data_IF_181902263856
#
_entry.id   IF_181902263856
#
_cell.length_a   1.000
_cell.length_b   1.000
_cell.length_c   1.000
_cell.angle_alpha   90.00
_cell.angle_beta   90.00
_cell.angle_gamma   90.00
#
_symmetry.space_group_name_H-M   'P 1'
#
loop_
_entity.id
_entity.type
_entity.pdbx_description
1 polymer ?
#
# COMPACT_ATOMS: atom_id res chain seq x y z
N UNK A 1 4.46 -2.61 -19.13
CA UNK A 1 2.80 -2.79 -18.28
C UNK A 1 3.14 -0.72 -17.61
N UNK A 2 4.06 -0.86 -16.84
CA UNK A 2 4.63 0.37 -15.96
C UNK A 2 5.22 1.10 -16.26
N UNK A 3 5.92 0.62 -17.87
CA UNK A 3 6.69 1.86 -18.32
C UNK A 3 5.83 2.41 -19.27
N UNK A 4 4.61 2.22 -19.86
CA UNK A 4 3.85 2.55 -20.57
C UNK A 4 3.11 3.37 -19.63
N UNK A 5 3.07 3.90 -18.29
CA UNK A 5 2.14 4.46 -17.17
C UNK A 5 3.52 5.32 -16.79
N UNK A 6 4.46 5.59 -17.73
CA UNK A 6 5.73 6.13 -17.15
C UNK A 6 6.73 6.06 -16.05
N UNK A 7 6.59 4.83 -15.91
CA UNK A 7 8.27 3.82 -14.98
C UNK A 7 8.91 3.37 -15.78
N UNK A 8 10.61 4.24 -15.21
CA UNK A 8 11.13 3.54 -16.10
C UNK A 8 12.37 2.60 -15.08
N UNK A 9 13.65 2.27 -15.86
CA UNK A 9 14.54 1.14 -14.90
C UNK A 9 15.16 1.74 -13.83
N UNK A 10 14.93 3.36 -13.59
CA UNK A 10 15.59 3.92 -12.45
C UNK A 10 14.57 3.77 -11.22
N UNK A 11 13.37 3.48 -11.45
CA UNK A 11 11.83 3.04 -10.95
C UNK A 11 12.12 2.28 -9.68
N UNK A 12 12.70 1.31 -10.40
CA UNK A 12 13.20 -0.21 -9.98
C UNK A 12 14.48 -0.35 -9.41
N UNK A 13 15.19 0.59 -9.52
CA UNK A 13 16.92 0.34 -8.85
C UNK A 13 16.94 0.54 -7.23
N UNK A 14 17.53 -0.48 -6.63
CA UNK A 14 17.66 0.01 -4.97
C UNK A 14 16.76 -0.11 -4.04
N UNK A 15 15.51 -1.28 -4.76
CA UNK A 15 14.48 -1.34 -3.90
C UNK A 15 12.99 -0.45 -4.49
N UNK A 16 13.16 0.17 -5.38
CA UNK A 16 12.16 1.24 -6.22
C UNK A 16 12.59 2.69 -5.35
N UNK A 17 11.98 3.54 -6.48
CA UNK A 17 11.99 4.66 -5.93
C UNK A 17 10.62 5.00 -5.06
N UNK A 18 10.79 6.54 -4.43
CA UNK A 18 9.54 6.77 -3.76
C UNK A 18 8.43 6.94 -4.15
N UNK A 19 8.77 7.60 -5.47
CA UNK A 19 7.43 7.50 -6.85
C UNK A 19 6.70 5.99 -6.91
N UNK A 20 7.93 5.20 -6.74
CA UNK A 20 6.99 3.67 -7.35
C UNK A 20 6.13 2.85 -5.79
N UNK A 21 6.92 3.56 -5.11
CA UNK A 21 6.44 2.75 -3.64
C UNK A 21 5.52 3.13 -2.97
N UNK A 22 5.61 4.83 -3.34
CA UNK A 22 4.04 5.49 -2.67
C UNK A 22 2.48 5.49 -4.16
N UNK A 23 2.90 4.64 -4.53
CA UNK A 23 2.16 4.54 -6.37
C UNK A 23 1.20 3.04 -5.66
N UNK A 24 1.84 2.04 -5.05
CA UNK A 24 1.90 0.61 -4.39
C UNK A 24 1.55 0.23 -3.68
N UNK A 25 2.03 1.31 -2.69
CA UNK A 25 2.12 0.51 -0.77
C UNK A 25 1.44 1.62 -0.25
N UNK A 26 0.70 1.58 0.43
CA UNK A 26 -0.06 2.22 1.28
C UNK A 26 0.83 2.28 2.56
N UNK A 27 1.86 2.94 3.30
CA UNK A 27 2.74 2.98 4.19
C UNK A 27 2.58 4.75 4.57
N UNK A 28 3.01 4.10 5.97
CA UNK A 28 3.45 6.05 6.71
C UNK A 28 2.33 5.84 7.77
N UNK A 29 2.29 6.59 8.34
CA UNK A 29 0.91 6.79 9.73
C UNK A 29 -0.45 6.18 9.16
N UNK A 30 -0.96 5.62 10.06
CA UNK A 30 -2.67 5.29 10.40
C UNK A 30 -3.15 6.26 9.79
N UNK A 31 -3.45 7.31 9.51
CA UNK A 31 -4.53 7.87 8.85
C UNK A 31 -3.98 8.14 7.25
N UNK A 32 -2.97 7.98 7.36
CA UNK A 32 -2.39 8.10 6.14
C UNK A 32 -2.80 6.68 4.57
N UNK A 33 -2.47 5.49 5.91
CA UNK A 33 -3.09 4.32 4.90
C UNK A 33 -5.11 4.41 5.16
N UNK A 34 -5.50 4.98 6.26
CA UNK A 34 -6.62 4.50 6.04
C UNK A 34 -7.48 5.78 4.77
N UNK A 35 -6.45 7.07 4.60
CA UNK A 35 -7.00 8.08 3.51
C UNK A 35 -6.55 7.41 2.38
N UNK A 36 -5.88 6.28 2.19
CA UNK A 36 -5.86 5.54 1.03
C UNK A 36 -6.77 4.54 0.44
N UNK A 37 -7.20 3.76 1.76
CA UNK A 37 -8.28 2.91 1.43
C UNK A 37 -8.96 3.53 0.99
N UNK A 38 -9.38 4.85 1.98
CA UNK A 38 -11.26 5.24 1.59
C UNK A 38 -10.97 6.26 -0.05
N UNK A 39 -9.57 6.64 -0.04
CA UNK A 39 -9.81 6.89 -1.87
C UNK A 39 -10.04 5.46 -2.45
N UNK A 40 -9.25 4.16 -2.63
CA UNK A 40 -10.33 3.21 -3.64
C UNK A 40 -11.62 3.25 -3.25
N UNK A 41 -12.40 3.18 -2.35
CA UNK A 41 -13.53 3.32 -2.41
C UNK A 41 -14.15 4.52 -3.09
N UNK A 42 -13.82 5.87 -3.05
CA UNK A 42 -13.69 6.69 -3.87
C UNK A 42 -14.10 6.74 -5.41
N UNK A 43 -13.13 6.02 -5.82
CA UNK A 43 -12.81 5.45 -6.69
C UNK A 43 -13.62 4.24 -7.11
N UNK A 44 -14.62 3.86 -6.43
CA UNK A 44 -15.70 2.94 -7.10
C UNK A 44 -15.28 1.29 -6.44
N UNK A 45 -14.22 1.04 -5.71
CA UNK A 45 -14.31 -0.01 -5.27
C UNK A 45 -15.00 -0.28 -4.28
N UNK A 46 -15.61 -1.16 -4.24
CA UNK A 46 -16.89 -2.10 -3.56
C UNK A 46 -16.26 -2.98 -2.26
N UNK A 47 -14.80 -3.55 -2.62
CA UNK A 47 -14.09 -4.46 -1.63
C UNK A 47 -12.77 -4.08 -1.85
N UNK A 48 -12.18 -3.69 -0.84
CA UNK A 48 -10.42 -3.63 -0.46
C UNK A 48 -9.78 -4.56 0.02
N UNK A 49 -8.84 -5.40 -0.73
CA UNK A 49 -8.15 -6.51 -0.07
C UNK A 49 -7.14 -5.73 0.61
N UNK A 50 -6.93 -5.86 1.87
CA UNK A 50 -5.30 -5.76 2.27
C UNK A 50 -4.89 -6.76 2.41
N UNK A 51 -3.37 -6.59 2.27
CA UNK A 51 -1.95 -7.34 2.25
C UNK A 51 -1.00 -6.67 3.42
N UNK A 52 -1.00 -7.06 4.79
CA UNK A 52 -0.96 -6.45 5.55
C UNK A 52 0.97 -7.00 5.35
N UNK A 53 2.20 -5.88 5.19
CA UNK A 53 3.44 -6.23 4.65
C UNK A 53 4.14 -6.37 6.04
N UNK A 54 5.13 -7.58 6.77
CA UNK A 54 6.19 -7.27 7.65
C UNK A 54 7.24 -6.23 7.40
N UNK A 55 7.72 -5.42 8.24
CA UNK A 55 8.74 -4.86 8.40
C UNK A 55 9.92 -5.31 8.62
N UNK A 56 9.64 -6.62 9.00
CA UNK A 56 10.92 -7.76 9.21
C UNK A 56 11.29 -8.76 8.29
N UNK A 57 10.65 -8.35 7.01
CA UNK A 57 10.59 -9.13 5.47
C UNK A 57 9.93 -10.74 5.81
N UNK A 58 9.17 -11.07 6.50
CA UNK A 58 8.84 -12.19 6.89
C UNK A 58 7.91 -12.13 6.04
N UNK A 59 6.87 -13.21 5.36
CA UNK A 59 5.62 -13.55 4.60
C UNK A 59 4.64 -13.89 5.45
N UNK A 60 4.95 -13.19 7.19
CA UNK A 60 3.29 -13.25 8.03
C UNK A 60 2.94 -12.08 7.94
N UNK A 61 1.50 -12.00 7.76
CA UNK A 61 1.02 -10.53 7.99
C UNK A 61 0.85 -10.22 9.29
N UNK A 62 1.67 -8.90 9.21
CA UNK A 62 1.73 -7.60 10.30
C UNK A 62 0.49 -7.43 10.93
N UNK A 63 0.20 -8.47 12.50
CA UNK A 63 -0.99 -8.36 13.16
C UNK A 63 -1.49 -6.66 13.92
N UNK A 64 -0.30 -5.97 13.81
CA UNK A 64 -0.51 -4.70 14.48
C UNK A 64 -1.40 -3.70 13.35
N UNK A 65 -0.89 -3.83 11.78
CA UNK A 65 -1.78 -3.37 10.70
C UNK A 65 -2.98 -3.62 10.69
N UNK A 66 -3.44 -5.09 10.87
CA UNK A 66 -4.99 -5.72 11.11
C UNK A 66 -5.38 -5.26 11.61
N UNK A 67 -4.97 -5.16 13.24
CA UNK A 67 -5.59 -4.91 14.67
C UNK A 67 -6.28 -2.98 13.77
N UNK A 68 -4.79 -2.13 13.56
CA UNK A 68 -5.29 -0.97 13.50
C UNK A 68 -6.34 -0.70 12.48
N UNK A 69 -6.33 -1.74 11.48
CA UNK A 69 -7.33 -1.45 10.31
C UNK A 69 -8.92 -1.97 10.59
N UNK A 70 -9.33 -3.35 11.65
CA UNK A 70 -9.95 -3.66 12.33
C UNK A 70 -11.31 -2.76 11.99
N UNK A 71 -12.62 -3.47 11.02
CA UNK A 71 -13.43 -2.81 11.35
C UNK A 71 -13.83 -2.39 12.79
N UNK A 72 -14.28 -0.85 13.41
CA UNK A 72 -14.66 -0.37 14.23
C UNK A 72 -16.53 -1.17 14.58
N UNK A 73 -16.30 -1.91 15.83
CA UNK A 73 -17.70 -2.47 15.86
C UNK A 73 -18.20 -1.52 16.94
#
# INVERSE_FOLDING_TARGET
MLATVGYGPKDFADGGSDRLIDAIVAWGPEDAVRARLAAHRAAGADHVCILPLSSDGSLRPDARVLEALAPRR
#
